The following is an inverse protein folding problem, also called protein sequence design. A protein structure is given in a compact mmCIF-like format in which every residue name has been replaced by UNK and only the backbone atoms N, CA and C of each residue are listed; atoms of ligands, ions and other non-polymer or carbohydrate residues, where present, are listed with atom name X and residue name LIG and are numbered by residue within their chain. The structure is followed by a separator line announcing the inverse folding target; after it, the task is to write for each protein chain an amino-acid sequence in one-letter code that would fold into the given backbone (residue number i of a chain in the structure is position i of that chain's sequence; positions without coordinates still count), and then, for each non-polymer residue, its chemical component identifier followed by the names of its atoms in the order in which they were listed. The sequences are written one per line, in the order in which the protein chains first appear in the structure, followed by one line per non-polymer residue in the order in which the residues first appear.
data_IF_172090836426
#
_entry.id   IF_172090836426
#
_cell.length_a   1.000
_cell.length_b   1.000
_cell.length_c   1.000
_cell.angle_alpha   90.00
_cell.angle_beta   90.00
_cell.angle_gamma   90.00
#
_symmetry.space_group_name_H-M   'P 1'
#
loop_
_entity.id
_entity.type
_entity.pdbx_description
1 polymer ?
#
# COMPACT_ATOMS: atom_id res chain seq x y z
N UNK A 1 16.95 2.66 23.46
CA UNK A 1 15.52 2.90 23.94
C UNK A 1 15.28 1.80 24.56
N UNK A 2 14.32 1.91 25.74
CA UNK A 2 13.87 0.53 26.81
C UNK A 2 13.15 -0.50 25.54
N UNK A 3 13.65 -1.16 25.08
CA UNK A 3 12.86 -2.42 24.98
C UNK A 3 11.43 -2.97 25.59
N UNK A 4 10.08 -2.06 25.47
CA UNK A 4 9.06 -2.54 26.72
C UNK A 4 8.07 -3.56 25.72
N UNK A 5 8.59 -4.71 26.57
CA UNK A 5 7.34 -5.73 25.78
C UNK A 5 6.35 -5.81 25.12
N UNK A 6 6.12 -6.64 25.00
CA UNK A 6 4.81 -6.91 23.58
C UNK A 6 3.49 -6.77 24.31
N UNK A 7 3.66 -7.50 25.82
CA UNK A 7 2.63 -7.36 26.83
C UNK A 7 2.00 -6.23 27.40
N UNK A 8 3.08 -5.08 26.92
CA UNK A 8 3.02 -3.65 27.75
C UNK A 8 2.70 -2.76 27.19
N UNK A 9 2.25 -2.77 25.40
CA UNK A 9 1.74 -1.76 24.58
C UNK A 9 0.25 -2.09 23.81
N UNK A 10 -0.68 -2.54 25.13
CA UNK A 10 -2.29 -3.45 24.27
C UNK A 10 -2.72 -2.17 23.80
N UNK A 11 -2.77 -0.84 23.92
CA UNK A 11 -3.62 0.11 23.02
C UNK A 11 -2.87 0.45 21.45
N UNK A 12 -1.93 0.05 21.04
CA UNK A 12 -1.06 0.11 20.13
C UNK A 12 -0.94 -0.85 19.29
N UNK A 13 -0.85 -2.00 20.00
CA UNK A 13 -0.91 -3.39 19.26
C UNK A 13 -2.23 -3.51 19.09
N UNK A 14 -3.31 -3.44 19.39
CA UNK A 14 -4.66 -3.46 18.45
C UNK A 14 -4.41 -2.08 17.53
N UNK A 15 -4.10 -1.09 17.80
CA UNK A 15 -4.33 -0.20 16.13
C UNK A 15 -3.61 -0.63 15.57
N UNK A 16 -2.49 -1.77 15.65
CA UNK A 16 -1.66 -2.40 14.44
C UNK A 16 -2.55 -3.45 13.83
N UNK A 17 -3.31 -4.45 15.06
CA UNK A 17 -4.34 -4.98 14.79
C UNK A 17 -5.23 -5.09 13.57
N UNK A 18 -5.89 -3.47 14.13
CA UNK A 18 -7.12 -3.25 13.70
C UNK A 18 -6.92 -2.73 12.09
N UNK A 19 -5.82 -1.57 11.60
CA UNK A 19 -5.01 -1.87 10.65
C UNK A 19 -5.00 -3.24 9.45
N UNK A 20 -4.10 -3.72 10.00
CA UNK A 20 -4.04 -5.43 9.51
C UNK A 20 -5.43 -6.20 8.70
N UNK A 21 -6.35 -6.01 9.92
CA UNK A 21 -7.35 -6.53 9.78
C UNK A 21 -8.48 -5.76 8.66
N UNK A 22 -8.65 -4.58 8.71
CA UNK A 22 -9.05 -3.96 7.17
C UNK A 22 -7.92 -3.67 6.44
N UNK A 23 -6.68 -3.30 6.39
CA UNK A 23 -5.68 -3.31 4.87
C UNK A 23 -5.59 -4.83 4.21
N UNK A 24 -5.49 -5.80 5.44
CA UNK A 24 -6.12 -6.93 4.83
C UNK A 24 -6.79 -7.48 4.06
N UNK A 25 -8.15 -7.25 4.85
CA UNK A 25 -9.42 -7.20 4.10
C UNK A 25 -9.43 -6.76 3.22
N UNK A 26 -8.99 -5.38 2.82
CA UNK A 26 -9.28 -4.44 1.71
C UNK A 26 -8.11 -4.78 1.00
N UNK A 27 -6.72 -5.54 0.65
CA UNK A 27 -6.25 -5.58 -0.17
C UNK A 27 -6.85 -7.09 -0.78
N UNK A 28 -7.23 -8.29 0.23
CA UNK A 28 -7.90 -9.51 -0.29
C UNK A 28 -9.06 -9.11 -1.35
N UNK A 29 -10.02 -8.15 -0.59
CA UNK A 29 -11.27 -7.78 -1.80
C UNK A 29 -11.12 -6.94 -2.42
N UNK A 30 -10.47 -5.86 -2.40
CA UNK A 30 -10.12 -4.83 -3.67
C UNK A 30 -8.86 -5.05 -5.10
N UNK A 31 -7.94 -5.46 -4.08
CA UNK A 31 -6.74 -4.81 -4.75
C UNK A 31 -6.64 -6.60 -5.54
N UNK A 32 -6.81 -7.80 -4.89
CA UNK A 32 -6.88 -8.90 -5.88
C UNK A 32 -8.11 -9.12 -6.90
N UNK A 33 -9.18 -8.52 -6.62
CA UNK A 33 -9.81 -8.71 -7.78
C UNK A 33 -9.56 -9.05 -9.38
N UNK A 34 -8.30 -8.14 -9.49
CA UNK A 34 -7.82 -8.33 -10.57
C UNK A 34 -7.07 -9.96 -11.11
N UNK A 35 -6.90 -10.48 -9.88
CA UNK A 35 -6.39 -12.18 -9.70
C UNK A 35 -7.71 -13.03 -9.74
N UNK A 36 -8.58 -13.26 -9.71
CA UNK A 36 -9.81 -13.53 -9.00
C UNK A 36 -10.85 -13.63 -10.97
N UNK A 37 -10.07 -15.56 -10.79
CA UNK A 37 -11.76 -15.60 -12.05
C UNK A 37 -12.55 -14.83 -12.18
N UNK A 38 -13.23 -14.87 -13.42
CA UNK A 38 -14.14 -14.32 -13.61
C UNK A 38 -15.75 -14.64 -13.10
N UNK A 39 -15.86 -16.31 -12.58
CA UNK A 39 -16.64 -16.78 -12.15
C UNK A 39 -16.36 -17.23 -10.58
N UNK A 40 -16.31 -16.88 -9.52
CA UNK A 40 -15.69 -16.43 -8.31
C UNK A 40 -15.94 -15.77 -7.69
N UNK A 41 -15.79 -14.20 -8.34
CA UNK A 41 -16.12 -12.88 -7.64
C UNK A 41 -17.46 -13.47 -7.56
N UNK A 42 -17.97 -12.62 -6.25
CA UNK A 42 -19.54 -12.25 -5.31
C UNK A 42 -19.95 -10.83 -6.50
N UNK A 43 -20.97 -10.82 -6.88
CA UNK A 43 -21.87 -9.74 -7.69
C UNK A 43 -21.50 -8.38 -6.67
N UNK A 44 -21.53 -8.42 -5.51
CA UNK A 44 -21.61 -7.50 -4.91
C UNK A 44 -20.14 -6.64 -4.84
N UNK A 45 -19.05 -7.34 -5.09
CA UNK A 45 -17.84 -7.35 -5.22
C UNK A 45 -17.03 -6.13 -6.64
N UNK A 46 -18.31 -7.00 -7.29
CA UNK A 46 -17.60 -6.47 -8.57
C UNK A 46 -18.34 -5.01 -9.41
N UNK A 47 -19.67 -4.97 -8.25
CA UNK A 47 -20.66 -3.61 -8.46
C UNK A 47 -19.83 -2.45 -7.65
N UNK A 48 -18.62 -2.88 -6.40
CA UNK A 48 -18.01 -1.41 -5.97
C UNK A 48 -16.75 -0.74 -6.97
N UNK A 49 -16.59 -1.93 -7.75
CA UNK A 49 -15.14 -1.18 -8.39
C UNK A 49 -15.60 -0.68 -9.77
N UNK A 50 -16.58 -1.11 -10.16
CA UNK A 50 -17.72 -0.79 -11.53
C UNK A 50 -18.24 1.01 -10.94
N UNK A 51 -18.61 1.25 -10.47
CA UNK A 51 -19.17 2.59 -9.91
C UNK A 51 -17.77 3.88 -10.20
N UNK A 52 -18.22 4.52 -10.54
CA UNK A 52 -16.95 5.89 -11.34
C UNK A 52 -16.99 6.77 -10.07
N UNK A 53 -18.09 6.80 -8.88
CA UNK A 53 -17.56 7.60 -8.00
C UNK A 53 -16.60 6.83 -7.08
N UNK A 54 -15.62 5.61 -7.38
CA UNK A 54 -14.30 5.15 -6.39
C UNK A 54 -13.35 6.02 -6.55
N UNK A 55 -13.69 6.16 -8.21
CA UNK A 55 -11.98 6.96 -9.00
C UNK A 55 -11.38 8.02 -8.33
N UNK A 56 -11.87 8.92 -7.71
CA UNK A 56 -11.62 10.27 -6.69
C UNK A 56 -10.87 9.13 -5.41
N UNK A 57 -12.09 8.85 -4.91
CA UNK A 57 -10.98 7.65 -3.63
C UNK A 57 -9.92 6.87 -3.83
N UNK A 58 -9.89 6.06 -4.98
CA UNK A 58 -8.63 5.26 -5.32
C UNK A 58 -7.41 6.52 -5.59
N UNK A 59 -7.27 7.65 -6.69
CA UNK A 59 -6.58 8.53 -6.73
C UNK A 59 -6.17 9.19 -5.42
N UNK A 60 -6.70 9.65 -4.23
CA UNK A 60 -6.15 9.68 -2.73
C UNK A 60 -5.28 8.65 -2.43
N UNK A 61 -6.05 7.61 -2.29
CA UNK A 61 -5.99 6.95 -1.38
C UNK A 61 -4.34 5.98 -2.14
N UNK A 62 -4.58 6.19 -3.28
CA UNK A 62 -2.92 5.54 -4.09
C UNK A 62 -1.63 6.30 -3.63
N UNK A 63 -1.88 7.48 -3.98
CA UNK A 63 -0.94 8.74 -3.87
C UNK A 63 -0.62 9.33 -2.46
N UNK A 64 -1.71 8.53 -1.80
CA UNK A 64 -1.46 8.89 -0.18
C UNK A 64 -0.67 7.99 0.19
N UNK A 65 -0.56 6.44 -0.16
CA UNK A 65 0.12 5.66 -0.07
C UNK A 65 1.25 5.33 -0.54
N UNK A 66 1.84 5.83 -1.85
CA UNK A 66 2.79 6.70 -2.68
C UNK A 66 3.49 7.34 -2.19
N UNK A 67 3.23 8.27 -1.59
CA UNK A 67 3.93 9.60 -0.75
C UNK A 67 4.45 9.04 0.68
N UNK A 68 3.27 7.93 1.23
CA UNK A 68 4.42 7.38 2.54
C UNK A 68 5.20 6.49 2.47
N UNK A 69 4.81 5.73 1.37
CA UNK A 69 6.11 4.27 1.12
C UNK A 69 7.64 4.60 0.53
N UNK A 70 6.88 6.03 -0.27
CA UNK A 70 8.29 7.43 -0.86
C UNK A 70 9.19 7.31 0.29
N UNK A 71 8.99 8.21 1.41
CA UNK A 71 9.31 8.72 2.42
C UNK A 71 10.06 7.71 3.30
N UNK A 72 9.28 6.49 4.22
CA UNK A 72 9.69 5.19 4.09
C UNK A 72 11.36 4.71 3.71
N UNK A 73 11.10 4.73 2.36
CA UNK A 73 12.58 3.71 1.32
C UNK A 73 12.69 4.94 1.38
N UNK A 74 12.79 6.28 1.64
CA UNK A 74 14.34 7.76 2.11
C UNK A 74 15.02 7.23 3.30
N UNK A 75 13.86 6.99 4.49
CA UNK A 75 14.41 6.45 5.69
C UNK A 75 15.43 5.29 5.70
N UNK A 76 14.97 4.32 5.08
CA UNK A 76 15.57 3.08 4.84
C UNK A 76 16.79 3.58 4.51
N UNK A 77 16.82 3.77 2.79
CA UNK A 77 18.13 4.69 2.31
C UNK A 77 19.52 5.52 3.50
N UNK A 78 18.73 6.03 3.88
CA UNK A 78 19.43 7.09 5.08
C UNK A 78 19.83 5.80 6.07
N UNK A 79 19.79 5.29 6.62
CA UNK A 79 19.74 4.37 7.46
C UNK A 79 21.18 3.82 7.19
N UNK A 80 21.98 3.81 8.02
CA UNK A 80 23.52 3.22 8.43
C UNK A 80 23.55 2.05 8.04
N UNK A 81 24.70 1.53 7.32
CA UNK A 81 25.40 0.14 6.83
C UNK A 81 26.27 -0.32 8.02
N UNK A 82 26.02 -1.11 8.66
CA UNK A 82 26.85 -2.10 9.78
C UNK A 82 27.51 -3.78 8.91
N UNK A 83 28.40 -4.21 8.66
CA UNK A 83 28.63 -5.52 8.62
C UNK A 83 28.45 -6.54 9.18
N UNK A 84 27.87 -6.75 10.51
CA UNK A 84 27.97 -6.81 11.50
C UNK A 84 26.19 -6.61 11.81
N UNK A 85 25.48 -7.54 12.04
CA UNK A 85 23.88 -6.97 12.54
C UNK A 85 24.37 -6.50 13.93
N UNK A 86 23.64 -5.27 14.12
CA UNK A 86 23.92 -4.53 15.21
C UNK A 86 22.73 -4.93 16.23
N UNK A 87 23.90 -5.40 17.58
CA UNK A 87 22.84 -6.14 18.47
C UNK A 87 23.01 -5.49 19.64
N UNK A 88 21.91 -4.73 19.88
CA UNK A 88 21.45 -3.88 21.35
C UNK A 88 20.14 -2.62 21.21
N UNK A 89 20.02 -2.75 22.12
CA UNK A 89 18.88 -1.99 22.33
C UNK A 89 18.55 -0.05 21.78
N UNK A 90 19.89 0.26 20.84
CA UNK A 90 20.09 1.30 20.43
C UNK A 90 21.00 1.02 19.06
N UNK A 91 20.92 0.05 18.41
CA UNK A 91 21.30 -0.57 17.00
C UNK A 91 20.46 -0.01 15.83
N UNK A 92 21.11 1.23 15.27
CA UNK A 92 20.04 1.56 14.14
C UNK A 92 20.67 1.27 13.12
N UNK A 93 21.82 0.70 12.94
CA UNK A 93 22.43 -0.03 11.89
C UNK A 93 21.75 -1.26 11.11
N UNK A 94 21.68 -1.19 10.21
CA UNK A 94 21.61 -2.79 9.02
C UNK A 94 22.37 -3.05 8.44
N UNK A 95 22.47 -4.34 8.29
CA UNK A 95 23.56 -4.89 6.69
C UNK A 95 22.96 -4.47 5.79
N UNK A 96 23.72 -4.27 4.45
CA UNK A 96 23.68 -4.50 3.32
C UNK A 96 22.37 -4.95 2.75
N UNK A 97 22.63 -6.35 3.05
CA UNK A 97 21.33 -7.46 2.46
C UNK A 97 20.31 -7.19 3.02
N UNK A 98 19.92 -7.00 4.89
CA UNK A 98 19.05 -6.41 5.37
C UNK A 98 17.98 -5.60 4.49
N UNK A 99 19.11 -4.14 4.22
CA UNK A 99 18.56 -3.33 3.59
C UNK A 99 17.83 -3.39 2.07
N UNK A 100 18.51 -3.94 1.53
CA UNK A 100 17.81 -4.78 0.02
C UNK A 100 16.43 -5.07 0.07
N UNK A 101 16.57 -6.17 1.25
CA UNK A 101 15.83 -7.21 1.09
C UNK A 101 14.37 -5.94 1.96
N UNK A 102 14.36 -4.67 2.74
CA UNK A 102 13.33 -3.92 3.00
C UNK A 102 13.11 -2.89 1.93
N UNK A 103 13.88 -2.59 1.09
CA UNK A 103 13.60 -1.93 0.00
C UNK A 103 12.81 -2.84 -0.88
N UNK A 104 13.18 -4.01 -1.34
CA UNK A 104 12.63 -4.97 -2.49
C UNK A 104 11.12 -5.02 -1.61
N UNK A 105 10.86 -5.09 0.08
CA UNK A 105 9.71 -5.78 0.11
C UNK A 105 8.44 -4.41 0.40
N UNK A 106 9.25 -2.70 0.34
CA UNK A 106 8.37 -2.00 0.07
C UNK A 106 7.89 -1.67 -1.54
N UNK A 107 8.64 -1.95 -2.66
CA UNK A 107 8.99 -1.74 -4.00
C UNK A 107 7.28 -2.03 -4.42
N UNK A 108 6.75 -3.15 -4.57
CA UNK A 108 5.36 -3.26 -4.99
C UNK A 108 4.16 -2.28 -4.27
N UNK A 109 4.44 -1.97 -2.73
CA UNK A 109 3.74 -0.85 -2.60
C UNK A 109 3.71 0.54 -2.74
N UNK A 110 4.92 0.75 -3.71
CA UNK A 110 4.84 1.95 -4.26
C UNK A 110 4.51 1.99 -5.41
N UNK A 111 4.86 0.97 -6.25
CA UNK A 111 4.78 1.02 -7.67
C UNK A 111 3.36 0.60 -8.06
N UNK A 112 2.73 -0.06 -7.71
CA UNK A 112 1.26 -0.60 -7.75
C UNK A 112 0.47 0.59 -7.24
N UNK A 113 0.42 1.41 -6.06
CA UNK A 113 -0.27 2.51 -6.05
C UNK A 113 -0.67 3.84 -6.50
N UNK A 114 1.01 3.74 -6.85
CA UNK A 114 1.54 4.83 -7.99
C UNK A 114 0.56 4.65 -9.58
N UNK A 115 0.71 3.35 -9.50
CA UNK A 115 0.43 2.67 -11.69
C UNK A 115 -1.42 2.94 -11.37
N UNK A 116 -1.71 2.96 -10.10
CA UNK A 116 -3.10 2.94 -9.70
C UNK A 116 -3.85 4.25 -9.86
N UNK A 117 -2.74 5.24 -9.24
CA UNK A 117 -3.36 6.54 -8.91
C UNK A 117 -3.48 7.22 -10.42
N UNK A 118 -2.33 7.26 -11.00
CA UNK A 118 -2.30 7.26 -12.25
C UNK A 118 -3.28 7.08 -13.17
N UNK A 119 -3.64 5.59 -13.63
CA UNK A 119 -4.43 5.51 -14.29
C UNK A 119 -6.05 5.86 -13.50
N UNK A 120 -6.43 5.74 -12.79
CA UNK A 120 -7.68 6.73 -12.11
C UNK A 120 -7.95 8.16 -12.36
N UNK A 121 -6.66 8.91 -11.78
CA UNK A 121 -7.00 10.02 -12.42
C UNK A 121 -6.82 10.44 -13.82
N UNK A 122 -6.25 9.67 -14.83
CA UNK A 122 -6.38 9.75 -16.24
C UNK A 122 -8.08 9.65 -16.34
N UNK A 123 -8.44 8.72 -15.83
CA UNK A 123 -9.89 8.07 -16.14
C UNK A 123 -10.75 9.38 -15.69
N UNK A 124 -10.65 10.01 -14.43
CA UNK A 124 -11.41 11.24 -13.65
C UNK A 124 -11.18 12.35 -15.02
N UNK A 125 -9.77 12.63 -14.77
CA UNK A 125 -9.93 13.62 -16.06
C UNK A 125 -11.08 14.07 -17.34
N UNK A 126 -10.81 12.33 -18.00
CA UNK A 126 -11.83 12.32 -19.33
C UNK A 126 -13.45 12.50 -18.64
N UNK A 127 -14.08 11.73 -17.66
CA UNK A 127 -15.29 11.63 -17.20
C UNK A 127 -15.61 13.80 -17.05
N UNK A 128 -14.56 14.11 -16.17
CA UNK A 128 -14.65 15.73 -15.87
C UNK A 128 -14.52 16.61 -17.05
N UNK A 129 -13.96 16.00 -18.36
CA UNK A 129 -13.65 17.06 -19.39
C UNK A 129 -15.26 16.94 -20.29
N UNK A 130 -16.13 16.10 -19.81
CA UNK A 130 -17.46 15.50 -20.35
C UNK A 130 -16.94 14.72 -21.74
N UNK A 131 -15.99 14.14 -22.04
CA UNK A 131 -15.96 13.41 -23.33
C UNK A 131 -16.60 12.83 -23.12
N UNK A 132 -17.57 12.30 -24.36
CA UNK A 132 -18.09 10.66 -24.74
C UNK A 132 -16.94 9.94 -25.66
N UNK A 133 -16.25 9.81 -25.26
CA UNK A 133 -15.10 8.70 -25.80
C UNK A 133 -15.86 7.62 -24.46
N UNK A 134 -15.91 6.51 -25.38
CA UNK A 134 -16.37 5.02 -24.83
C UNK A 134 -15.05 4.71 -23.73
N UNK A 135 -14.73 5.07 -22.90
CA UNK A 135 -14.18 4.38 -21.51
C UNK A 135 -14.36 2.61 -21.73
N UNK A 136 -13.22 2.30 -22.86
CA UNK A 136 -13.21 0.70 -22.77
C UNK A 136 -12.86 0.25 -21.62
N UNK A 137 -14.05 -0.11 -21.05
CA UNK A 137 -13.87 -1.28 -19.70
C UNK A 137 -12.97 -2.41 -19.95
N UNK A 138 -11.75 -2.22 -19.13
CA UNK A 138 -10.81 -3.81 -19.50
C UNK A 138 -11.56 -4.75 -18.53
#
# INVERSE_FOLDING_TARGET
MLRIPFSERPRRDFIYFIFFCVYGSTSIFIDTQYLYPEGVLPEFLTSLTSTKSIYPLLVIWGASTATTVYTAIGDIIGTPIADTPANGPLAVAITAAQRRILILAHFPYLVIPLVISIDMAYRLHVLASGSTRKLKTL
#
